data_IF_647379849285
#
_entry.id   IF_647379849285
#
_cell.length_a   1.000
_cell.length_b   1.000
_cell.length_c   1.000
_cell.angle_alpha   90.00
_cell.angle_beta   90.00
_cell.angle_gamma   90.00
#
_symmetry.space_group_name_H-M   'P 1'
#
loop_
_entity.id
_entity.type
_entity.pdbx_description
1 polymer ?
#
# COMPACT_ATOMS: atom_id res chain seq x y z
N UNK A 1 6.81 19.48 11.71
CA UNK A 1 7.38 19.97 10.22
C UNK A 1 8.45 18.94 9.71
N UNK A 2 8.20 18.51 8.08
CA UNK A 2 8.94 17.73 8.02
C UNK A 2 9.28 18.74 6.43
N UNK A 3 10.98 18.74 6.85
CA UNK A 3 11.67 19.78 5.74
C UNK A 3 11.64 19.05 3.70
N UNK A 4 11.79 20.16 3.23
CA UNK A 4 11.55 19.42 2.24
C UNK A 4 12.75 18.52 1.67
N UNK A 5 14.27 18.93 2.20
CA UNK A 5 15.24 18.06 2.36
C UNK A 5 14.68 16.76 2.26
N UNK A 6 13.96 16.34 3.66
CA UNK A 6 13.84 14.99 4.09
C UNK A 6 12.92 14.14 2.86
N UNK A 7 11.98 14.79 2.61
CA UNK A 7 10.56 14.08 1.62
C UNK A 7 11.55 14.06 0.24
N UNK A 8 12.25 14.92 0.06
CA UNK A 8 12.93 14.25 -1.55
C UNK A 8 14.60 13.38 -1.28
N UNK A 9 14.82 13.17 0.09
CA UNK A 9 15.67 12.09 0.47
C UNK A 9 14.64 10.68 0.45
N UNK A 10 13.94 10.70 1.38
CA UNK A 10 12.51 9.85 1.15
C UNK A 10 12.26 9.42 -0.41
N UNK A 11 11.94 10.14 -1.29
CA UNK A 11 11.57 10.12 -2.45
C UNK A 11 12.92 9.95 -3.81
N UNK A 12 13.68 9.80 -3.54
CA UNK A 12 14.66 9.53 -4.10
C UNK A 12 15.77 8.43 -4.32
N UNK A 13 14.52 7.43 -4.30
CA UNK A 13 15.09 5.66 -4.30
C UNK A 13 13.48 4.67 -5.13
N UNK A 14 14.05 4.19 -6.79
CA UNK A 14 13.01 3.44 -7.15
C UNK A 14 12.22 2.62 -5.92
N UNK A 15 12.32 1.89 -5.29
CA UNK A 15 11.88 1.17 -4.40
C UNK A 15 10.45 1.77 -3.83
N UNK A 16 11.10 3.10 -3.03
CA UNK A 16 10.28 4.14 -2.15
C UNK A 16 8.93 4.80 -3.27
N UNK A 17 9.29 4.98 -4.64
CA UNK A 17 8.72 5.54 -5.25
C UNK A 17 7.79 4.64 -5.94
N UNK A 18 8.20 3.17 -6.12
CA UNK A 18 7.11 2.01 -6.40
C UNK A 18 6.05 2.03 -5.14
N UNK A 19 6.81 2.03 -3.46
CA UNK A 19 5.32 1.78 -2.88
C UNK A 19 4.35 3.05 -2.94
N UNK A 20 4.91 4.38 -2.92
CA UNK A 20 4.07 5.27 -3.27
C UNK A 20 2.95 5.24 -4.47
N UNK A 21 3.34 4.94 -5.64
CA UNK A 21 2.75 4.30 -6.60
C UNK A 21 1.27 2.97 -6.24
N UNK A 22 2.03 2.00 -5.61
CA UNK A 22 0.91 1.52 -5.01
C UNK A 22 -0.08 1.71 -3.78
N UNK A 23 0.67 2.60 -3.31
CA UNK A 23 -0.50 3.29 -2.55
C UNK A 23 -1.04 4.43 -2.92
N UNK A 24 -1.05 4.65 -3.54
CA UNK A 24 -2.22 5.79 -4.55
C UNK A 24 -3.00 4.65 -4.95
N UNK A 25 -2.97 3.49 -5.70
CA UNK A 25 -3.78 2.69 -5.91
C UNK A 25 -5.24 1.97 -5.29
N UNK A 26 -4.02 1.21 -3.92
CA UNK A 26 -5.40 1.78 -2.46
C UNK A 26 -4.61 0.99 -1.66
N UNK A 27 -4.38 0.98 0.07
CA UNK A 27 -4.25 0.70 1.07
C UNK A 27 -4.00 -1.10 1.22
N UNK A 28 -2.50 -1.04 1.39
CA UNK A 28 -1.56 -2.61 1.15
C UNK A 28 -0.84 -2.59 2.59
N UNK A 29 -1.04 -3.94 3.00
CA UNK A 29 -0.12 -4.85 3.66
C UNK A 29 1.08 -4.72 3.47
N UNK A 30 2.19 -4.51 4.50
CA UNK A 30 4.00 -4.55 4.36
C UNK A 30 4.12 -6.17 3.56
N UNK A 31 3.41 -6.94 3.94
CA UNK A 31 3.74 -8.41 2.94
C UNK A 31 3.51 -8.37 2.01
N UNK A 32 2.24 -7.81 1.17
CA UNK A 32 1.63 -7.39 0.01
C UNK A 32 2.40 -6.68 -0.80
N UNK A 33 2.92 -5.47 -0.18
CA UNK A 33 3.97 -4.93 -0.99
C UNK A 33 5.08 -5.60 -1.54
N UNK A 34 5.37 -5.96 -0.04
CA UNK A 34 6.98 -7.04 -0.57
C UNK A 34 6.38 -7.91 -1.64
N UNK A 35 5.47 -8.76 -1.56
CA UNK A 35 5.15 -9.69 -3.12
C UNK A 35 5.03 -8.65 -4.18
N UNK A 36 4.72 -7.43 -4.32
CA UNK A 36 4.88 -6.77 -5.65
C UNK A 36 5.48 -6.26 -5.86
N UNK A 37 6.46 -5.52 -5.06
CA UNK A 37 7.39 -5.11 -5.64
C UNK A 37 8.48 -6.20 -5.44
N UNK A 38 8.76 -7.35 -5.42
CA UNK A 38 9.45 -8.60 -6.03
C UNK A 38 10.74 -8.21 -4.78
N UNK A 39 10.41 -8.08 -3.31
CA UNK A 39 11.58 -7.83 -2.46
C UNK A 39 11.14 -8.47 -1.29
N UNK A 40 12.38 -8.77 -0.06
CA UNK A 40 11.89 -9.02 0.61
C UNK A 40 11.57 -8.56 1.97
N UNK A 41 10.44 -8.97 2.99
CA UNK A 41 9.78 -7.97 4.07
C UNK A 41 10.48 -6.58 4.53
N UNK A 42 12.07 -7.62 5.22
CA UNK A 42 12.65 -6.93 6.30
C UNK A 42 13.43 -5.48 5.50
N UNK A 43 13.32 -5.82 3.83
CA UNK A 43 14.11 -5.01 2.34
C UNK A 43 12.50 -3.82 2.62
N UNK A 44 11.56 -3.91 2.39
CA UNK A 44 10.47 -3.40 2.22
C UNK A 44 10.17 -2.58 3.41
N UNK A 45 10.27 -3.04 4.68
CA UNK A 45 9.87 -2.81 5.88
C UNK A 45 10.53 -1.41 6.71
N UNK A 46 12.15 -1.53 5.74
CA UNK A 46 12.93 -0.52 5.88
C UNK A 46 12.96 1.17 4.87
N UNK A 47 12.06 0.48 3.82
CA UNK A 47 11.94 1.42 2.95
C UNK A 47 10.67 2.39 3.42
N UNK A 48 9.62 1.32 4.29
CA UNK A 48 8.54 1.98 4.65
C UNK A 48 8.93 2.89 5.78
N UNK A 49 10.01 2.50 6.55
CA UNK A 49 10.40 3.27 7.95
C UNK A 49 10.63 4.88 7.52
N UNK A 50 11.66 4.85 6.51
CA UNK A 50 11.91 6.20 6.03
C UNK A 50 10.77 7.01 5.17
N UNK A 51 10.24 6.42 4.68
CA UNK A 51 8.82 6.99 3.93
C UNK A 51 7.67 7.54 5.15
N UNK A 52 7.89 6.94 6.39
CA UNK A 52 6.68 7.45 7.62
C UNK A 52 7.35 8.22 8.28
N UNK A 53 9.08 8.06 8.27
CA UNK A 53 9.86 9.52 8.94
C UNK A 53 9.42 10.39 8.41
N UNK A 54 9.56 10.69 7.08
CA UNK A 54 8.90 11.44 5.80
C UNK A 54 7.38 12.15 6.10
N UNK A 55 6.86 11.19 6.56
CA UNK A 55 5.59 11.98 7.21
C UNK A 55 4.57 11.15 5.57
N UNK A 56 5.22 10.68 4.83
CA UNK A 56 4.92 10.80 3.48
C UNK A 56 3.66 8.94 2.98
N UNK A 57 3.94 8.12 4.28
CA UNK A 57 3.25 7.18 4.71
C UNK A 57 2.75 7.19 5.54
N UNK A 58 1.34 6.72 6.14
CA UNK A 58 0.81 6.67 7.48
C UNK A 58 0.79 4.56 7.59
N UNK A 59 1.01 4.20 9.09
CA UNK A 59 0.61 2.76 9.44
C UNK A 59 -0.50 2.82 10.38
N UNK A 60 -1.36 1.45 9.96
CA UNK A 60 -2.32 1.15 10.75
C UNK A 60 -1.86 -0.35 10.67
N UNK A 61 -2.02 -0.61 12.15
CA UNK A 61 -1.78 -2.35 12.37
C UNK A 61 -3.20 -2.62 12.50
N UNK A 62 -3.38 -3.55 12.18
CA UNK A 62 -5.10 -4.01 12.59
C UNK A 62 -4.55 -5.78 12.61
N UNK A 63 -4.76 -6.44 14.02
CA UNK A 63 -4.90 -7.79 13.97
C UNK A 63 -3.12 -7.71 13.76
N UNK A 64 -2.72 -8.85 12.82
CA UNK A 64 -1.16 -9.58 12.67
C UNK A 64 -0.60 -9.00 11.34
N UNK A 65 -1.43 -7.87 11.30
CA UNK A 65 -1.36 -6.86 9.84
C UNK A 65 -0.58 -5.32 10.27
N UNK A 66 0.36 -4.72 9.52
CA UNK A 66 0.14 -3.70 9.52
C UNK A 66 -0.07 -3.26 7.78
N UNK A 67 -1.55 -2.19 7.82
CA UNK A 67 -1.14 -1.45 6.80
C UNK A 67 -1.03 -0.62 6.75
N UNK A 68 -0.66 0.28 5.17
CA UNK A 68 -0.22 0.94 4.68
C UNK A 68 -1.30 1.89 3.78
N UNK A 69 -1.23 3.07 3.80
CA UNK A 69 -1.57 4.36 3.03
C UNK A 69 -0.62 5.49 2.89
N UNK A 70 -1.19 6.64 1.98
CA UNK A 70 -0.47 7.43 1.91
C UNK A 70 -0.80 8.77 3.45
N UNK A 71 0.18 9.34 3.34
CA UNK A 71 0.09 10.74 4.38
C UNK A 71 -0.67 11.99 4.06
N UNK A 72 -1.33 11.83 5.23
CA UNK A 72 -2.48 12.87 4.84
C UNK A 72 -2.29 14.20 5.10
N UNK A 73 -1.22 14.78 5.96
CA UNK A 73 -0.62 15.62 6.48
C UNK A 73 -0.09 17.61 5.65
N UNK A 74 -1.05 18.24 6.05
CA UNK A 74 -1.03 19.13 5.30
C UNK A 74 0.13 19.50 4.47
N UNK A 75 1.85 19.36 5.06
CA UNK A 75 3.15 19.59 5.05
C UNK A 75 3.89 18.35 3.38
N UNK A 76 2.86 17.68 3.43
CA UNK A 76 3.15 16.43 2.47
C UNK A 76 2.30 16.38 1.52
N UNK A 77 1.07 16.70 1.76
CA UNK A 77 0.11 16.33 0.27
C UNK A 77 0.40 17.19 -0.95
N UNK A 78 1.20 18.10 -0.97
CA UNK A 78 1.64 19.00 -2.43
C UNK A 78 2.49 18.37 -2.90
N UNK A 79 3.24 17.11 -2.22
CA UNK A 79 4.71 16.50 -2.84
C UNK A 79 4.15 15.25 -3.52
N UNK A 80 2.95 15.24 -2.35
CA UNK A 80 2.47 14.17 -2.78
C UNK A 80 1.30 14.24 -4.43
N UNK A 81 0.88 15.11 -4.21
CA UNK A 81 0.10 15.84 -5.88
C UNK A 81 1.07 16.36 -6.95
N UNK A 82 2.20 16.80 -6.24
CA UNK A 82 3.17 16.54 -7.47
C UNK A 82 3.61 15.66 -8.28
N UNK A 83 3.98 14.81 -7.66
CA UNK A 83 4.46 13.24 -8.22
C UNK A 83 3.34 12.97 -9.11
N UNK A 84 1.98 13.00 -8.61
CA UNK A 84 1.05 12.45 -9.82
C UNK A 84 0.71 13.12 -11.27
N UNK A 85 2.06 14.42 -11.30
CA UNK A 85 2.17 15.33 -12.49
C UNK A 85 3.23 15.17 -12.87
N UNK A 86 4.08 14.28 -12.32
CA UNK A 86 5.30 13.75 -13.07
C UNK A 86 5.38 12.69 -13.81
N UNK A 87 5.02 12.64 -15.35
CA UNK A 87 5.48 11.39 -16.39
C UNK A 87 6.95 10.15 -15.83
N UNK A 88 6.83 9.10 -16.14
CA UNK A 88 7.75 8.24 -16.07
C UNK A 88 8.32 7.84 -16.56
N UNK A 89 9.71 7.57 -16.52
CA UNK A 89 10.45 7.47 -17.52
C UNK A 89 9.83 6.07 -18.63
N UNK A 90 10.45 5.56 -19.68
CA UNK A 90 10.79 4.22 -20.08
C UNK A 90 10.52 3.45 -19.31
N UNK A 91 11.83 3.45 -18.31
CA UNK A 91 12.28 2.43 -17.54
C UNK A 91 11.51 2.81 -16.45
N UNK A 92 10.63 3.63 -15.77
CA UNK A 92 9.65 3.69 -15.25
C UNK A 92 8.16 3.05 -15.31
N UNK A 93 7.70 3.51 -16.72
CA UNK A 93 6.50 2.67 -16.99
C UNK A 93 6.50 1.14 -17.00
N UNK A 94 7.91 0.90 -17.11
CA UNK A 94 7.75 -0.59 -17.45
C UNK A 94 7.53 -1.51 -16.20
N UNK A 95 7.88 -0.82 -15.34
CA UNK A 95 7.89 -1.60 -13.48
C UNK A 95 6.75 -0.88 -13.14
N UNK A 96 5.93 0.00 -13.15
CA UNK A 96 4.26 0.49 -12.96
C UNK A 96 3.96 -0.62 -13.54
N UNK A 97 3.69 -1.01 -15.12
CA UNK A 97 2.80 -1.89 -15.63
C UNK A 97 3.40 -3.01 -15.02
N UNK A 98 4.22 -3.64 -14.77
CA UNK A 98 4.54 -5.32 -13.85
C UNK A 98 4.30 -4.83 -12.31
N UNK A 99 4.35 -3.86 -11.70
CA UNK A 99 3.70 -3.64 -10.75
C UNK A 99 2.32 -4.01 -10.52
N UNK A 100 1.79 -2.67 -10.97
CA UNK A 100 -0.09 -3.35 -11.30
C UNK A 100 -0.64 -4.35 -11.69
N UNK A 101 0.34 -5.05 -12.76
CA UNK A 101 -0.07 -6.33 -12.81
C UNK A 101 -0.09 -7.51 -11.34
N UNK A 102 0.56 -7.38 -10.77
CA UNK A 102 1.36 -7.67 -9.41
C UNK A 102 0.02 -7.59 -8.61
N UNK A 103 -0.08 -6.23 -8.51
CA UNK A 103 -1.26 -5.51 -7.69
C UNK A 103 -2.51 -6.28 -7.67
N UNK A 104 -3.21 -6.30 -9.13
CA UNK A 104 -4.09 -7.37 -9.67
C UNK A 104 -4.52 -8.52 -8.87
N UNK A 105 -3.18 -9.13 -9.00
CA UNK A 105 -3.39 -10.64 -8.16
C UNK A 105 -3.35 -10.63 -7.07
N UNK A 106 -2.71 -9.46 -6.25
CA UNK A 106 -3.00 -9.58 -4.52
C UNK A 106 -4.45 -9.35 -4.57
N UNK A 107 -4.87 -8.08 -5.39
CA UNK A 107 -6.81 -8.17 -5.23
C UNK A 107 -7.50 -9.47 -5.43
N UNK A 108 -7.11 -9.98 -6.37
CA UNK A 108 -7.88 -11.03 -6.81
C UNK A 108 -7.57 -12.47 -5.54
N UNK A 109 -6.81 -12.05 -4.65
CA UNK A 109 -6.05 -13.20 -3.58
C UNK A 109 -7.01 -12.80 -2.94
N UNK A 110 -7.84 -11.34 -2.21
CA UNK A 110 -8.25 -10.76 -1.05
C UNK A 110 -9.55 -11.43 -1.42
N UNK A 111 -10.20 -11.14 -2.67
CA UNK A 111 -11.07 -11.68 -3.50
C UNK A 111 -11.83 -12.64 -2.98
N UNK A 112 -10.86 -13.45 -3.06
CA UNK A 112 -11.15 -15.08 -2.78
C UNK A 112 -11.13 -15.19 -1.51
N UNK A 113 -10.03 -14.82 -0.47
CA UNK A 113 -9.74 -14.73 0.39
C UNK A 113 -11.41 -14.39 1.18
N UNK A 114 -11.80 -13.67 1.08
CA UNK A 114 -13.14 -12.65 1.72
C UNK A 114 -14.37 -13.86 1.28
N UNK A 115 -14.12 -14.41 -0.26
CA UNK A 115 -15.24 -15.40 -0.28
C UNK A 115 -15.52 -16.62 0.32
N UNK A 116 -14.06 -17.26 0.70
CA UNK A 116 -13.89 -18.68 1.28
C UNK A 116 -14.36 -18.18 2.59
N UNK A 117 -13.86 -17.01 3.38
CA UNK A 117 -14.42 -17.03 4.48
C UNK A 117 -15.85 -16.64 4.93
N UNK A 118 -16.62 -15.90 4.05
CA UNK A 118 -18.21 -15.73 3.92
C UNK A 118 -18.87 -17.08 3.47
N UNK A 119 -18.25 -17.96 2.86
CA UNK A 119 -18.79 -19.41 2.76
C UNK A 119 -18.53 -19.94 4.10
N UNK A 120 -17.75 -20.30 4.21
CA UNK A 120 -17.52 -21.03 5.67
C UNK A 120 -18.13 -20.47 6.72
N UNK A 121 -18.26 -19.08 7.08
CA UNK A 121 -19.43 -18.73 8.00
C UNK A 121 -21.15 -18.56 7.63
N UNK A 122 -21.58 -18.73 6.18
CA UNK A 122 -22.42 -18.29 6.09
C UNK A 122 -23.47 -19.22 6.70
N UNK A 123 -23.44 -20.19 6.87
CA UNK A 123 -24.27 -21.11 8.18
C UNK A 123 -24.61 -20.58 9.52
N UNK A 124 -23.26 -19.69 10.38
CA UNK A 124 -23.48 -18.89 11.55
C UNK A 124 -23.66 -17.60 11.42
N UNK A 125 -24.25 -16.71 10.10
CA UNK A 125 -24.29 -15.64 9.80
C UNK A 125 -25.43 -15.48 9.69
N UNK A 126 -26.10 -16.41 8.98
CA UNK A 126 -27.95 -16.80 8.44
C UNK A 126 -28.41 -16.70 10.20
N UNK A 127 -28.04 -17.66 11.21
CA UNK A 127 -28.06 -18.19 12.20
C UNK A 127 -28.24 -16.87 12.98
N UNK A 128 -27.02 -16.06 13.20
CA UNK A 128 -26.90 -14.68 13.59
C UNK A 128 -27.74 -13.43 13.61
N UNK A 129 -28.26 -13.80 12.23
CA UNK A 129 -29.01 -12.49 11.48
C UNK A 129 -30.88 -13.24 12.12
N UNK A 130 -31.00 -14.17 12.14
CA UNK A 130 -32.37 -14.66 12.43
C UNK A 130 -32.45 -14.76 13.82
N UNK A 131 -31.82 -14.48 15.17
CA UNK A 131 -31.62 -13.88 16.10
C UNK A 131 -31.82 -12.50 16.63
N UNK A 132 -32.17 -11.36 15.45
CA UNK A 132 -32.35 -10.33 15.30
C UNK A 132 -33.34 -9.39 14.61
N UNK A 133 -34.56 -10.89 14.37
CA UNK A 133 -36.30 -10.84 13.39
C UNK A 133 -36.91 -10.75 14.75
#
# INVERSE_FOLDING_TARGET
MHSALDIFRALGDPTRLRIVHLLRAMELAVGEIAQVVGQSQPRVSRHVRILAEAGLVERRKEGNWVFLRLGRDEGVVPFLALFDRLEPSDSEALWQAADLARLAAVRADRARAAEAYFAEHAEEWDAIRSLHV
#
